data_IF_429506077674
#
_entry.id   IF_429506077674
#
_cell.length_a   1.000
_cell.length_b   1.000
_cell.length_c   1.000
_cell.angle_alpha   90.00
_cell.angle_beta   90.00
_cell.angle_gamma   90.00
#
_symmetry.space_group_name_H-M   'P 1'
#
loop_
_entity.id
_entity.type
_entity.pdbx_description
1 polymer ?
#
# COMPACT_ATOMS: atom_id res chain seq x y z
N UNK A 1 45.96 45.46 -2.09
CA UNK A 1 46.08 43.90 -1.08
C UNK A 1 44.55 43.57 -0.88
N UNK A 2 43.53 44.71 0.06
CA UNK A 2 42.12 44.35 0.48
C UNK A 2 41.21 43.84 -0.59
N UNK A 3 41.10 44.44 -1.99
CA UNK A 3 40.13 44.19 -2.84
C UNK A 3 40.63 42.51 -3.72
N UNK A 4 41.48 42.16 -3.41
CA UNK A 4 41.92 40.79 -3.88
C UNK A 4 41.14 39.61 -3.02
N UNK A 5 41.49 40.35 -1.81
CA UNK A 5 41.50 39.78 -0.46
C UNK A 5 39.74 39.47 0.29
N UNK A 6 39.29 40.35 -0.59
CA UNK A 6 37.14 40.30 -0.34
C UNK A 6 37.12 39.37 -1.50
N UNK A 7 37.07 39.61 -2.83
CA UNK A 7 37.30 38.73 -3.90
C UNK A 7 37.30 37.39 -3.34
N UNK A 8 38.62 36.43 -2.84
CA UNK A 8 38.75 35.64 -2.50
C UNK A 8 37.82 35.08 -1.29
N UNK A 9 37.48 36.01 -0.40
CA UNK A 9 36.51 35.49 0.74
C UNK A 9 35.08 35.95 0.01
N UNK A 10 34.70 36.56 -1.20
CA UNK A 10 33.47 36.24 -1.78
C UNK A 10 33.15 35.25 -2.20
N UNK A 11 34.42 34.38 -3.33
CA UNK A 11 34.41 33.21 -4.02
C UNK A 11 34.17 32.10 -3.39
N UNK A 12 35.04 32.20 -2.12
CA UNK A 12 35.01 30.61 -1.07
C UNK A 12 33.85 31.00 -0.66
N UNK A 13 33.09 31.96 0.06
CA UNK A 13 31.69 31.89 0.92
C UNK A 13 30.73 31.16 -0.47
N UNK A 14 30.87 31.77 -1.66
CA UNK A 14 30.22 31.85 -2.79
C UNK A 14 29.89 30.04 -3.24
N UNK A 15 31.38 29.42 -3.07
CA UNK A 15 31.68 27.98 -3.61
C UNK A 15 30.98 26.95 -2.95
N UNK A 16 31.08 27.34 -1.19
CA UNK A 16 30.78 26.71 -0.02
C UNK A 16 29.47 26.48 0.25
N UNK A 17 28.49 27.91 -0.28
CA UNK A 17 27.07 27.73 -0.01
C UNK A 17 26.43 26.95 -1.54
N UNK A 18 27.00 26.94 -2.17
CA UNK A 18 26.53 26.49 -3.39
C UNK A 18 26.71 24.90 -3.42
N UNK A 19 28.33 24.11 -2.53
CA UNK A 19 27.72 22.96 -2.63
C UNK A 19 27.12 22.56 -1.56
N UNK A 20 26.74 23.10 -0.41
CA UNK A 20 25.84 23.09 0.86
C UNK A 20 24.18 22.61 -0.01
N UNK A 21 24.23 23.68 -1.00
CA UNK A 21 22.70 24.30 -1.38
C UNK A 21 22.63 23.03 -1.67
N UNK A 22 23.24 22.25 -3.11
CA UNK A 22 23.21 20.99 -4.11
C UNK A 22 22.99 20.07 -2.87
N UNK A 23 23.77 19.85 -2.19
CA UNK A 23 23.83 18.35 -1.00
C UNK A 23 22.32 18.69 -0.60
N UNK A 24 22.04 19.64 0.39
CA UNK A 24 20.56 19.63 1.04
C UNK A 24 19.25 19.64 -0.26
N UNK A 25 19.85 19.91 -1.69
CA UNK A 25 18.40 19.79 -1.95
C UNK A 25 18.60 18.42 -2.91
N UNK A 26 19.45 17.91 -2.82
CA UNK A 26 19.45 16.35 -3.34
C UNK A 26 19.17 15.43 -2.55
N UNK A 27 19.24 15.69 -0.99
CA UNK A 27 19.10 14.99 0.20
C UNK A 27 17.55 15.22 0.53
N UNK A 28 17.31 16.34 0.31
CA UNK A 28 15.50 16.73 -0.01
C UNK A 28 14.50 15.72 -0.97
N UNK A 29 15.38 16.00 -2.35
CA UNK A 29 15.11 15.01 -3.45
C UNK A 29 15.18 13.85 -3.22
N UNK A 30 15.65 13.37 -2.63
CA UNK A 30 15.83 11.63 -2.58
C UNK A 30 14.73 11.09 -1.02
N UNK A 31 14.93 12.42 -0.69
CA UNK A 31 13.61 11.50 0.60
C UNK A 31 12.37 11.74 -0.02
N UNK A 32 12.09 12.82 -0.96
CA UNK A 32 10.58 12.86 -0.90
C UNK A 32 10.34 11.87 -2.63
N UNK A 33 11.52 11.37 -2.86
CA UNK A 33 11.23 10.37 -3.72
C UNK A 33 11.39 9.13 -2.73
N UNK A 34 11.82 8.70 -1.71
CA UNK A 34 11.74 7.44 -1.00
C UNK A 34 10.01 7.70 -0.65
N UNK A 35 9.89 8.80 -0.37
CA UNK A 35 7.72 9.12 0.48
C UNK A 35 7.24 8.68 -0.86
N UNK A 36 7.14 9.20 -1.72
CA UNK A 36 6.58 8.97 -2.67
C UNK A 36 6.44 7.73 -3.37
N UNK A 37 7.80 6.75 -3.30
CA UNK A 37 7.47 4.82 -3.48
C UNK A 37 7.21 4.59 -2.26
N UNK A 38 7.42 4.50 -0.99
CA UNK A 38 6.34 4.65 0.06
C UNK A 38 4.91 4.85 0.09
N UNK A 39 4.25 5.83 -0.59
CA UNK A 39 2.68 6.09 -0.69
C UNK A 39 2.70 5.09 -1.65
N UNK A 40 3.00 4.96 -2.95
CA UNK A 40 2.45 4.07 -3.97
C UNK A 40 2.44 2.50 -3.54
N UNK A 41 3.10 2.33 -2.71
CA UNK A 41 3.30 0.66 -2.31
C UNK A 41 2.39 0.66 -1.70
N UNK A 42 1.98 1.26 -0.03
CA UNK A 42 0.77 1.73 0.43
C UNK A 42 -0.77 1.65 -0.89
N UNK A 43 -0.75 2.04 -1.12
CA UNK A 43 -1.74 2.47 -1.86
C UNK A 43 -2.42 1.38 -3.06
N UNK A 44 -0.76 0.70 -3.55
CA UNK A 44 -1.29 -0.72 -4.26
C UNK A 44 -2.11 -1.88 -3.55
N UNK A 45 -1.34 -2.07 -1.61
CA UNK A 45 -2.23 -3.14 -0.92
C UNK A 45 -3.62 -2.59 -0.82
N UNK A 46 -3.57 -1.08 -0.88
CA UNK A 46 -4.98 -0.78 -0.03
C UNK A 46 -6.44 -0.87 -1.65
N UNK A 47 -5.26 -0.94 -2.66
CA UNK A 47 -6.28 -1.15 -4.02
C UNK A 47 -6.76 -2.84 -3.79
N UNK A 48 -5.28 -3.62 -3.91
CA UNK A 48 -5.69 -4.89 -3.52
C UNK A 48 -6.79 -5.00 -3.06
N UNK A 49 -6.44 -4.65 -1.47
CA UNK A 49 -7.45 -4.72 -0.74
C UNK A 49 -8.98 -4.78 -1.16
N UNK A 50 -9.32 -3.31 -1.55
CA UNK A 50 -10.64 -3.02 -2.13
C UNK A 50 -11.21 -4.13 -3.35
N UNK A 51 -10.18 -4.47 -4.25
CA UNK A 51 -10.45 -5.71 -5.49
C UNK A 51 -11.36 -6.84 -4.61
N UNK A 52 -10.47 -6.95 -3.17
CA UNK A 52 -11.11 -8.23 -2.68
C UNK A 52 -12.01 -8.28 -1.69
N UNK A 53 -12.38 -6.79 -1.32
CA UNK A 53 -13.52 -6.58 -0.19
C UNK A 53 -14.82 -6.42 -1.81
N UNK A 54 -14.98 -6.08 -2.94
CA UNK A 54 -15.29 -5.87 -3.96
C UNK A 54 -15.98 -6.95 -4.15
N UNK A 55 -15.85 -8.19 -4.45
CA UNK A 55 -15.92 -9.15 -4.94
C UNK A 55 -17.36 -10.25 -3.53
N UNK A 56 -16.48 -10.34 -2.46
CA UNK A 56 -17.55 -10.26 -1.20
C UNK A 56 -18.72 -9.72 -0.81
N UNK A 57 -18.61 -8.33 -0.92
CA UNK A 57 -19.64 -7.45 -0.73
C UNK A 57 -20.41 -7.10 -2.29
N UNK A 58 -20.70 -7.50 -3.11
CA UNK A 58 -21.38 -7.24 -4.11
C UNK A 58 -21.90 -9.50 -4.40
N UNK A 59 -21.55 -10.32 -4.44
CA UNK A 59 -21.88 -11.44 -4.04
C UNK A 59 -22.68 -11.65 -2.80
N UNK A 60 -22.63 -11.07 -1.76
CA UNK A 60 -23.51 -11.08 -0.37
C UNK A 60 -24.40 -10.23 -1.30
N UNK A 61 -24.52 -8.68 -1.89
CA UNK A 61 -25.83 -8.05 -2.06
C UNK A 61 -26.41 -8.91 -2.86
N UNK A 62 -25.80 -9.53 -3.60
CA UNK A 62 -26.96 -10.18 -4.99
C UNK A 62 -27.05 -11.65 -4.12
N UNK A 63 -26.94 -12.08 -3.07
CA UNK A 63 -27.96 -13.37 -2.62
C UNK A 63 -28.49 -12.81 -1.44
N UNK A 64 -28.71 -11.48 -1.12
CA UNK A 64 -29.37 -10.93 0.32
C UNK A 64 -30.86 -10.52 -0.91
N UNK A 65 -30.39 -9.71 -2.00
CA UNK A 65 -31.15 -8.94 -3.06
C UNK A 65 -32.03 -10.03 -3.43
N UNK A 66 -31.69 -11.13 -4.20
CA UNK A 66 -31.87 -12.15 -4.83
C UNK A 66 -32.05 -11.41 -6.07
N UNK A 67 -30.92 -10.77 -6.42
CA UNK A 67 -30.75 -10.07 -7.95
C UNK A 67 -29.89 -10.66 -8.03
N UNK A 68 -29.92 -11.64 -9.90
CA UNK A 68 -28.85 -12.29 -10.14
C UNK A 68 -28.08 -11.22 -10.70
N UNK A 69 -26.83 -11.42 -10.71
CA UNK A 69 -25.60 -11.25 -11.36
C UNK A 69 -25.00 -11.89 -12.94
N UNK A 70 -24.66 -11.45 -13.74
CA UNK A 70 -24.80 -11.75 -15.48
C UNK A 70 -23.41 -12.78 -14.91
N UNK A 71 -23.42 -13.92 -15.95
CA UNK A 71 -21.97 -14.21 -15.73
C UNK A 71 -20.59 -13.50 -16.31
N UNK A 72 -20.37 -12.43 -17.17
CA UNK A 72 -19.79 -11.45 -17.39
C UNK A 72 -19.08 -10.82 -15.71
N UNK A 73 -20.14 -10.42 -15.10
CA UNK A 73 -20.09 -9.38 -14.08
C UNK A 73 -19.20 -10.08 -13.33
N UNK A 74 -19.71 -11.77 -12.67
CA UNK A 74 -18.92 -13.03 -12.01
C UNK A 74 -17.51 -12.50 -12.23
N UNK A 75 -17.37 -13.01 -13.48
CA UNK A 75 -16.03 -13.28 -14.03
C UNK A 75 -15.38 -12.17 -13.57
N UNK A 76 -15.43 -10.76 -14.17
CA UNK A 76 -15.05 -9.56 -14.02
C UNK A 76 -14.74 -9.75 -11.89
N UNK A 77 -15.11 -9.74 -11.25
CA UNK A 77 -14.64 -9.71 -10.09
C UNK A 77 -13.40 -10.76 -9.43
N UNK A 78 -14.46 -11.93 -9.94
CA UNK A 78 -13.67 -13.14 -9.58
C UNK A 78 -11.99 -12.62 -10.04
N UNK A 79 -11.62 -12.37 -11.44
CA UNK A 79 -10.46 -12.00 -11.59
C UNK A 79 -9.69 -10.65 -10.96
N UNK A 80 -10.67 -9.78 -11.01
CA UNK A 80 -10.17 -8.30 -9.95
C UNK A 80 -9.82 -9.14 -8.30
N UNK A 81 -10.63 -10.07 -7.79
CA UNK A 81 -10.15 -10.25 -6.11
C UNK A 81 -9.10 -11.66 -6.38
N UNK A 82 -8.87 -12.57 -7.33
CA UNK A 82 -7.68 -12.79 -7.62
C UNK A 82 -6.19 -12.29 -7.74
N UNK A 83 -6.06 -11.43 -8.80
CA UNK A 83 -5.61 -10.34 -9.24
C UNK A 83 -4.97 -9.56 -7.82
N UNK A 84 -5.95 -9.17 -6.73
CA UNK A 84 -5.40 -8.73 -5.41
C UNK A 84 -4.97 -8.93 -4.90
N UNK A 85 -5.55 -10.66 -4.56
CA UNK A 85 -4.45 -11.17 -3.22
C UNK A 85 -2.87 -12.00 -4.12
N UNK A 86 -2.69 -11.58 -5.41
CA UNK A 86 -1.33 -11.91 -5.99
C UNK A 86 -0.61 -10.45 -5.90
N UNK A 87 -1.54 -9.45 -5.44
CA UNK A 87 -0.88 -7.93 -5.40
C UNK A 87 -0.43 -8.04 -3.77
N UNK A 88 -1.38 -8.80 -3.14
CA UNK A 88 -0.79 -8.63 -1.43
C UNK A 88 0.09 -9.78 -1.40
N UNK A 89 0.08 -11.05 -2.28
CA UNK A 89 1.65 -11.74 -2.02
C UNK A 89 2.76 -11.20 -2.37
N UNK A 90 2.63 -10.70 -3.43
CA UNK A 90 3.88 -10.17 -3.97
C UNK A 90 4.26 -8.73 -3.30
N UNK A 91 3.01 -7.96 -2.46
CA UNK A 91 3.59 -7.35 -1.73
C UNK A 91 4.75 -7.75 -0.48
N UNK A 92 4.49 -8.75 0.29
CA UNK A 92 5.34 -9.41 1.02
C UNK A 92 6.94 -9.14 0.65
N UNK A 93 6.62 -10.21 -0.62
CA UNK A 93 8.18 -10.55 -1.14
C UNK A 93 8.76 -9.16 -1.63
N UNK A 94 8.27 -8.27 -2.13
CA UNK A 94 8.98 -7.28 -2.22
C UNK A 94 9.00 -5.98 -1.15
N UNK A 95 8.03 -6.05 -0.34
CA UNK A 95 7.23 -4.91 0.61
C UNK A 95 8.73 -4.59 1.70
N UNK A 96 9.96 -5.43 2.09
CA UNK A 96 11.07 -5.18 3.07
C UNK A 96 11.56 -3.83 2.52
N UNK A 97 11.89 -3.68 1.33
CA UNK A 97 12.32 -2.34 0.76
C UNK A 97 11.33 -0.83 1.22
N UNK A 98 9.92 -1.02 1.57
CA UNK A 98 9.67 -0.15 0.88
C UNK A 98 8.35 -0.06 2.38
N UNK A 99 7.48 -1.27 2.79
CA UNK A 99 6.88 -1.50 3.28
C UNK A 99 6.99 -1.69 5.36
N UNK A 100 6.85 -0.84 5.99
CA UNK A 100 6.71 -0.96 6.96
C UNK A 100 6.47 -2.62 7.48
N UNK A 101 7.15 -3.60 8.79
CA UNK A 101 7.01 -4.66 8.60
C UNK A 101 6.12 -5.26 9.48
N UNK A 102 5.53 -4.80 10.10
CA UNK A 102 3.96 -4.30 10.67
C UNK A 102 3.13 -4.11 9.77
N UNK A 103 3.17 -4.01 8.84
CA UNK A 103 2.07 -3.59 7.51
C UNK A 103 2.40 -4.70 6.96
N UNK A 104 3.19 -5.50 6.82
CA UNK A 104 3.93 -6.77 6.01
C UNK A 104 3.32 -8.03 6.87
N UNK A 105 3.13 -7.75 7.85
CA UNK A 105 2.65 -8.88 9.03
C UNK A 105 1.14 -8.64 9.10
N UNK A 106 0.41 -8.02 8.85
CA UNK A 106 -0.83 -7.96 8.72
C UNK A 106 -1.75 -8.37 7.51
N UNK A 107 -0.43 -8.46 6.09
CA UNK A 107 -0.95 -9.08 5.35
C UNK A 107 -0.66 -10.36 5.30
N UNK A 108 0.50 -11.08 5.58
CA UNK A 108 0.67 -12.33 6.04
C UNK A 108 -0.35 -12.92 6.71
N UNK A 109 -0.79 -12.14 7.70
CA UNK A 109 -2.02 -13.04 8.81
C UNK A 109 -2.90 -12.97 7.84
N UNK A 110 -3.60 -11.88 7.01
CA UNK A 110 -4.99 -12.03 6.01
C UNK A 110 -4.71 -12.90 5.53
N UNK A 111 -3.62 -13.53 4.43
CA UNK A 111 -3.50 -14.81 3.61
C UNK A 111 -3.64 -15.74 4.46
N UNK A 112 -2.85 -15.79 5.32
CA UNK A 112 -2.84 -16.59 6.57
C UNK A 112 -4.37 -17.40 7.02
N UNK A 113 -4.89 -16.22 7.17
CA UNK A 113 -6.56 -16.75 7.37
C UNK A 113 -7.49 -17.34 6.33
N UNK A 114 -7.54 -16.35 4.97
CA UNK A 114 -7.87 -16.81 4.19
C UNK A 114 -7.50 -18.09 3.85
N UNK A 115 -6.32 -18.74 3.66
CA UNK A 115 -6.04 -19.90 3.07
C UNK A 115 -6.55 -20.39 4.34
N UNK A 116 -6.35 -20.43 5.26
CA UNK A 116 -7.23 -21.60 6.35
C UNK A 116 -8.54 -20.89 6.64
N UNK A 117 -9.35 -20.49 5.50
CA UNK A 117 -10.61 -20.28 5.98
C UNK A 117 -11.76 -21.63 6.17
N UNK A 118 -12.76 -21.47 7.48
CA UNK A 118 -13.20 -22.72 7.97
C UNK A 118 -14.29 -23.67 6.64
N UNK A 119 -14.54 -24.65 6.62
CA UNK A 119 -16.03 -25.24 5.95
C UNK A 119 -17.10 -24.15 6.55
N UNK A 120 -17.76 -23.60 5.33
CA UNK A 120 -19.09 -23.18 5.92
C UNK A 120 -20.49 -24.12 5.31
N UNK A 121 -21.36 -24.37 6.66
CA UNK A 121 -22.79 -24.75 5.68
C UNK A 121 -23.23 -23.91 5.03
N UNK A 122 -23.21 -22.68 4.85
CA UNK A 122 -24.07 -21.35 4.08
C UNK A 122 -23.02 -20.47 3.41
N UNK A 123 -23.24 -20.36 1.93
CA UNK A 123 -22.62 -19.59 0.88
C UNK A 123 -22.19 -18.35 1.41
N UNK A 124 -23.57 -17.66 2.29
CA UNK A 124 -23.28 -16.24 2.84
C UNK A 124 -22.26 -16.12 4.00
N UNK A 125 -22.35 -17.20 4.38
CA UNK A 125 -21.35 -17.12 5.66
C UNK A 125 -20.06 -17.12 5.07
N UNK A 126 -19.81 -17.76 4.31
CA UNK A 126 -18.30 -17.67 3.51
C UNK A 126 -18.16 -16.30 3.04
N UNK A 127 -19.00 -15.64 2.38
CA UNK A 127 -19.05 -14.49 1.78
C UNK A 127 -18.63 -13.47 2.92
N UNK A 128 -19.27 -13.28 3.89
CA UNK A 128 -19.91 -12.58 5.11
C UNK A 128 -18.10 -12.54 6.08
N UNK A 129 -17.75 -14.08 6.15
CA UNK A 129 -16.49 -14.22 7.00
C UNK A 129 -15.46 -13.46 6.31
N UNK A 130 -14.84 -14.05 4.88
CA UNK A 130 -14.10 -13.42 4.03
C UNK A 130 -13.92 -11.90 3.79
N UNK A 131 -14.97 -10.84 3.92
CA UNK A 131 -15.00 -9.86 3.32
C UNK A 131 -14.47 -9.08 5.04
N UNK A 132 -15.07 -9.74 6.21
CA UNK A 132 -14.90 -9.64 7.53
C UNK A 132 -13.48 -9.49 7.71
N UNK A 133 -12.79 -10.52 7.44
CA UNK A 133 -11.13 -10.67 7.56
C UNK A 133 -10.43 -9.96 6.68
N UNK A 134 -10.86 -9.46 5.53
CA UNK A 134 -10.47 -8.65 4.50
C UNK A 134 -10.35 -7.01 4.80
N UNK A 135 -11.81 -6.88 5.81
CA UNK A 135 -11.88 -5.49 5.91
C UNK A 135 -11.29 -5.38 7.25
N UNK A 136 -11.06 -6.37 8.37
CA UNK A 136 -10.26 -6.36 9.73
C UNK A 136 -8.52 -5.57 9.44
N UNK A 137 -8.28 -6.76 8.38
CA UNK A 137 -6.62 -6.59 8.01
C UNK A 137 -6.50 -4.83 6.96
N UNK A 138 -7.19 -4.84 6.56
CA UNK A 138 -7.19 -3.58 5.40
C UNK A 138 -7.17 -2.28 6.57
N UNK A 139 -7.78 -2.12 7.59
CA UNK A 139 -8.20 -1.20 8.83
C UNK A 139 -6.76 -1.02 9.51
N UNK A 140 -6.60 -2.28 9.67
CA UNK A 140 -5.21 -2.53 10.51
C UNK A 140 -4.12 -2.14 9.62
N UNK A 141 -4.02 -2.48 8.82
CA UNK A 141 -2.84 -2.48 7.70
C UNK A 141 -2.64 -0.55 7.31
N UNK A 142 -3.81 -0.09 7.15
CA UNK A 142 -4.02 1.47 7.00
C UNK A 142 -3.24 2.34 8.38
N UNK A 143 -3.23 1.68 9.94
CA UNK A 143 -3.00 2.25 10.55
C UNK A 143 -1.37 2.28 10.60
N UNK A 144 -0.61 1.38 10.46
CA UNK A 144 0.80 0.84 10.11
C UNK A 144 0.92 2.08 9.12
N UNK A 145 0.78 2.03 7.67
CA UNK A 145 1.09 2.76 6.33
C UNK A 145 0.93 4.34 6.77
N UNK A 146 -0.30 5.28 7.98
CA UNK A 146 -0.29 6.59 8.64
C UNK A 146 0.99 6.44 9.15
N UNK A 147 1.29 5.48 10.33
CA UNK A 147 2.08 5.74 11.07
C UNK A 147 3.79 5.55 10.60
N UNK A 148 4.05 4.90 9.03
CA UNK A 148 4.86 4.92 8.61
C UNK A 148 5.24 6.12 7.62
N UNK A 149 4.13 6.68 7.12
CA UNK A 149 4.02 7.64 5.98
C UNK A 149 4.20 8.94 6.86
N UNK A 150 3.98 9.36 8.65
CA UNK A 150 4.20 10.14 9.17
C UNK A 150 5.58 10.72 9.79
N UNK A 151 6.89 9.76 9.62
CA UNK A 151 7.89 9.55 9.69
C UNK A 151 8.74 10.16 8.56
#
# INVERSE_FOLDING_TARGET
>A
MDFIQQILVGITIASISAVVTVKLSLNRFRAEKVWERKLQAYENVIDAFHQIKKYYDEHYSSSLRHTRMSEEQKEELYKAQVKGRAELSRAIDIGGLLLNSNAILVVECYLSDYHNCPDFDFYEEHLDHNWSIADKALKEFIVHAKTDLEK
#
